data_IF_477223322828
#
_entry.id   IF_477223322828
#
_cell.length_a   1.000
_cell.length_b   1.000
_cell.length_c   1.000
_cell.angle_alpha   90.00
_cell.angle_beta   90.00
_cell.angle_gamma   90.00
#
_symmetry.space_group_name_H-M   'P 1'
#
loop_
_entity.id
_entity.type
_entity.pdbx_description
1 polymer ?
#
# COMPACT_ATOMS: atom_id res chain seq x y z
N UNK A 1 16.06 10.06 6.36
CA UNK A 1 16.94 9.68 5.77
C UNK A 1 15.15 10.49 4.35
N UNK A 2 15.64 11.56 3.36
CA UNK A 2 15.05 11.37 1.96
C UNK A 2 14.94 10.58 0.98
N UNK A 3 14.37 10.74 -0.37
CA UNK A 3 14.41 9.40 -1.27
C UNK A 3 15.02 10.97 -2.30
N UNK A 4 15.98 9.42 -2.73
CA UNK A 4 16.49 10.47 -4.34
C UNK A 4 16.20 10.06 -5.21
N UNK A 5 16.23 10.74 -5.91
CA UNK A 5 15.81 11.05 -7.49
C UNK A 5 15.07 9.68 -7.98
N UNK A 6 16.24 8.60 -7.87
CA UNK A 6 15.96 7.44 -8.56
C UNK A 6 15.20 6.26 -7.36
N UNK A 7 14.70 7.22 -6.32
CA UNK A 7 14.12 5.63 -5.68
C UNK A 7 12.73 6.38 -5.45
N UNK A 8 12.08 5.50 -6.15
CA UNK A 8 10.25 5.76 -6.45
C UNK A 8 9.78 4.33 -5.75
N UNK A 9 8.97 4.71 -5.39
CA UNK A 9 7.69 3.76 -5.27
C UNK A 9 6.21 4.12 -5.96
N UNK A 10 5.61 3.12 -6.25
CA UNK A 10 4.32 3.10 -7.12
C UNK A 10 3.30 2.16 -6.24
N UNK A 11 2.02 3.36 -6.73
CA UNK A 11 0.68 3.02 -5.65
C UNK A 11 -0.23 3.43 -6.73
N UNK A 12 -0.70 2.09 -7.07
CA UNK A 12 -1.64 1.86 -7.66
C UNK A 12 -3.59 1.82 -7.20
N UNK A 13 -4.10 2.26 -7.79
CA UNK A 13 -5.70 2.38 -6.68
C UNK A 13 -6.62 1.80 -8.19
N UNK A 14 -6.78 0.57 -8.50
CA UNK A 14 -7.13 0.34 -9.36
C UNK A 14 -9.16 0.39 -8.97
N UNK A 15 -9.84 0.50 -9.33
CA UNK A 15 -11.83 0.86 -9.06
C UNK A 15 -12.32 -0.24 -9.70
N UNK A 16 -13.23 -1.10 -9.78
CA UNK A 16 -13.96 -1.82 -10.65
C UNK A 16 -15.23 -2.39 -9.96
N UNK A 17 -16.41 -2.16 -11.27
CA UNK A 17 -17.41 -2.26 -10.94
C UNK A 17 -17.89 -4.15 -10.92
N UNK A 18 -18.19 -4.59 -9.79
CA UNK A 18 -18.24 -6.27 -9.65
C UNK A 18 -20.26 -5.78 -8.96
N UNK A 19 -20.88 -6.33 -10.12
CA UNK A 19 -22.59 -6.12 -10.06
C UNK A 19 -22.99 -4.45 -9.17
N UNK A 20 -23.37 -4.63 -8.40
CA UNK A 20 -23.60 -3.22 -7.33
C UNK A 20 -22.63 -2.52 -6.51
N UNK A 21 -21.55 -3.48 -6.74
CA UNK A 21 -20.47 -3.21 -5.84
C UNK A 21 -19.40 -2.78 -6.33
N UNK A 22 -18.29 -2.37 -5.38
CA UNK A 22 -17.05 -2.01 -5.77
C UNK A 22 -15.81 -2.65 -5.67
N UNK A 23 -15.23 -3.24 -6.56
CA UNK A 23 -14.27 -3.98 -5.91
C UNK A 23 -12.85 -2.70 -6.15
N UNK A 24 -12.08 -2.98 -4.50
CA UNK A 24 -11.24 -1.80 -5.00
C UNK A 24 -9.84 -2.98 -5.08
N UNK A 25 -8.94 -2.95 -5.62
CA UNK A 25 -7.48 -3.38 -5.60
C UNK A 25 -6.29 -2.31 -5.73
N UNK A 26 -5.50 -2.70 -4.96
CA UNK A 26 -4.12 -1.91 -4.21
C UNK A 26 -3.20 -3.10 -4.46
N UNK A 27 -2.23 -2.05 -5.39
CA UNK A 27 -0.74 -2.53 -5.73
C UNK A 27 0.32 -1.29 -5.50
N UNK A 28 1.21 -1.58 -5.03
CA UNK A 28 2.20 -1.13 -4.33
C UNK A 28 3.91 -1.50 -4.47
N UNK A 29 4.42 -0.59 -5.90
CA UNK A 29 5.54 -1.54 -6.03
C UNK A 29 6.69 -0.46 -5.74
N UNK A 30 7.68 -1.45 -6.14
CA UNK A 30 9.16 -0.22 -6.29
C UNK A 30 9.69 -0.68 -5.01
N UNK A 31 9.52 -1.42 -3.86
CA UNK A 31 10.08 -1.58 -2.59
C UNK A 31 11.15 -2.02 -2.45
N UNK A 32 11.40 -2.83 -3.38
CA UNK A 32 12.81 -3.74 -3.81
C UNK A 32 13.92 -2.76 -3.99
N UNK A 33 13.59 -1.55 -4.99
CA UNK A 33 14.64 -0.26 -5.16
C UNK A 33 15.05 0.50 -3.77
N UNK A 34 14.13 0.59 -2.56
CA UNK A 34 14.50 1.05 -1.35
C UNK A 34 15.56 0.34 -0.79
N UNK A 35 16.59 0.94 -0.40
CA UNK A 35 17.79 0.26 0.82
C UNK A 35 16.92 -0.05 2.30
N UNK A 36 17.37 -1.26 2.65
CA UNK A 36 16.71 -1.62 4.00
C UNK A 36 16.74 -0.88 5.13
N UNK A 37 18.02 0.11 5.10
CA UNK A 37 18.36 1.24 6.28
C UNK A 37 17.48 2.50 6.18
N UNK A 38 16.69 2.42 4.68
CA UNK A 38 16.14 3.82 4.38
C UNK A 38 14.98 3.76 5.62
N UNK A 39 15.17 5.11 6.21
CA UNK A 39 13.93 5.24 7.24
C UNK A 39 12.38 4.88 6.51
N UNK A 40 12.32 5.16 5.53
CA UNK A 40 11.10 4.60 4.71
C UNK A 40 10.38 3.37 5.28
N UNK A 41 11.68 2.24 5.11
CA UNK A 41 11.58 0.54 5.67
C UNK A 41 11.41 0.29 7.17
N UNK A 42 11.69 1.22 7.52
CA UNK A 42 11.93 1.02 9.36
C UNK A 42 12.92 0.25 9.59
N UNK A 43 13.77 -0.67 9.11
CA UNK A 43 14.94 -0.95 9.11
C UNK A 43 14.52 -2.70 8.83
N UNK A 44 13.14 -2.81 8.17
CA UNK A 44 13.04 -4.30 7.90
C UNK A 44 13.34 -4.98 6.82
N UNK A 45 13.53 -6.25 6.82
CA UNK A 45 13.60 -7.27 6.11
C UNK A 45 13.02 -6.74 4.35
N UNK A 46 13.26 -6.96 3.47
CA UNK A 46 11.79 -6.76 2.49
C UNK A 46 10.72 -7.03 2.60
N UNK A 47 10.58 -8.54 2.75
CA UNK A 47 9.27 -9.20 2.71
C UNK A 47 8.61 -8.99 3.79
N UNK A 48 9.07 -8.57 4.75
CA UNK A 48 8.47 -8.52 6.02
C UNK A 48 7.55 -6.53 5.91
N UNK A 49 8.21 -5.92 4.96
CA UNK A 49 8.00 -4.65 5.21
C UNK A 49 6.49 -4.74 3.98
N UNK A 50 7.24 -5.52 3.09
CA UNK A 50 5.72 -5.53 2.30
C UNK A 50 4.34 -6.44 2.39
N UNK A 51 4.60 -7.32 3.43
CA UNK A 51 4.29 -8.31 4.40
C UNK A 51 2.97 -6.89 5.01
N UNK A 52 3.48 -5.96 5.85
CA UNK A 52 3.26 -4.87 6.92
C UNK A 52 2.71 -4.08 6.20
N UNK A 53 3.10 -3.51 5.24
CA UNK A 53 2.19 -2.34 4.15
C UNK A 53 0.94 -3.22 3.21
N UNK A 54 0.98 -4.15 3.09
CA UNK A 54 -0.24 -4.86 2.50
C UNK A 54 -1.30 -5.24 3.83
N UNK A 55 -0.60 -5.43 5.00
CA UNK A 55 -2.09 -5.25 6.04
C UNK A 55 -2.34 -3.94 6.66
N UNK A 56 -1.29 -2.95 6.40
CA UNK A 56 -2.01 -1.51 6.52
C UNK A 56 -3.12 -1.13 5.61
N UNK A 57 -2.73 -1.33 4.47
CA UNK A 57 -3.52 -0.93 3.34
C UNK A 57 -5.03 -1.93 3.11
N UNK A 58 -4.60 -2.97 3.89
CA UNK A 58 -6.59 -3.39 4.22
C UNK A 58 -7.02 -3.40 5.41
N UNK A 59 -6.35 -2.70 6.32
CA UNK A 59 -6.96 -1.97 7.61
C UNK A 59 -7.32 -0.53 7.02
N UNK A 60 -7.13 0.26 5.89
CA UNK A 60 -7.07 1.42 5.38
C UNK A 60 -9.02 1.20 4.91
N UNK A 61 -8.80 0.25 3.83
CA UNK A 61 -9.63 -0.52 2.85
C UNK A 61 -10.87 -1.00 3.99
N UNK A 62 -10.66 -1.46 5.01
CA UNK A 62 -11.64 -2.07 5.96
C UNK A 62 -12.25 -0.83 6.74
N UNK A 63 -11.23 -0.07 6.98
CA UNK A 63 -11.92 1.41 7.61
C UNK A 63 -13.00 2.24 6.57
N UNK A 64 -12.20 1.97 5.60
CA UNK A 64 -13.25 3.09 4.37
C UNK A 64 -14.36 2.36 4.47
N UNK A 65 -15.07 0.62 3.73
CA UNK A 65 -15.92 0.25 3.86
C UNK A 65 -16.74 0.29 4.77
N UNK A 66 -16.06 0.31 6.38
CA UNK A 66 -17.23 0.97 6.90
C UNK A 66 -17.76 2.01 7.37
N UNK A 67 -16.77 3.11 6.87
CA UNK A 67 -17.38 4.59 6.82
C UNK A 67 -18.68 4.39 5.74
N UNK A 68 -18.37 4.44 4.62
CA UNK A 68 -19.02 4.09 3.02
C UNK A 68 -20.76 3.51 3.78
N UNK A 69 -20.26 2.26 4.45
CA UNK A 69 -21.77 1.86 4.83
C UNK A 69 -22.75 2.65 5.94
N UNK A 70 -21.59 3.95 6.74
CA UNK A 70 -22.59 4.27 7.39
C UNK A 70 -23.26 5.33 6.76
N UNK A 71 -23.31 5.86 5.33
CA UNK A 71 -24.17 7.08 5.06
C UNK A 71 -25.05 6.32 3.91
#
# INVERSE_FOLDING_TARGET
>A
ATFRADQVTELEVRFEAVGEQTRITVEHHGWDGIPQDHVARHGFELMLFQRRAAEHWRALLRSLGAELGRG
#
